data_IF_142845095732
#
_entry.id   IF_142845095732
#
_cell.length_a   1.000
_cell.length_b   1.000
_cell.length_c   1.000
_cell.angle_alpha   90.00
_cell.angle_beta   90.00
_cell.angle_gamma   90.00
#
_symmetry.space_group_name_H-M   'P 1'
#
loop_
_entity.id
_entity.type
_entity.pdbx_description
1 polymer ?
#
# COMPACT_ATOMS: atom_id res chain seq x y z
N UNK A 1 10.11 -20.58 -2.88
CA UNK A 1 9.63 -21.38 -1.28
C UNK A 1 9.69 -20.35 -0.23
N UNK A 2 8.57 -21.14 0.17
CA UNK A 2 8.66 -20.40 2.08
C UNK A 2 9.89 -20.44 2.59
N UNK A 3 10.32 -18.97 2.91
CA UNK A 3 11.21 -18.94 3.94
C UNK A 3 11.17 -17.83 4.53
N UNK A 4 11.70 -17.51 6.50
CA UNK A 4 11.76 -16.86 6.99
C UNK A 4 11.90 -15.14 6.01
N UNK A 5 12.98 -15.29 5.18
CA UNK A 5 13.35 -13.77 4.68
C UNK A 5 12.32 -14.17 3.61
N UNK A 6 11.67 -15.04 2.59
CA UNK A 6 10.72 -14.65 1.87
C UNK A 6 9.33 -14.49 2.27
N UNK A 7 8.98 -14.53 3.51
CA UNK A 7 7.94 -13.89 3.59
C UNK A 7 8.18 -12.34 4.58
N UNK A 8 9.39 -12.46 5.33
CA UNK A 8 9.73 -10.99 5.79
C UNK A 8 9.80 -9.75 4.90
N UNK A 9 10.70 -10.16 4.54
CA UNK A 9 10.61 -9.15 3.11
C UNK A 9 9.59 -8.49 2.28
N UNK A 10 8.51 -9.42 1.49
CA UNK A 10 8.04 -9.02 0.74
C UNK A 10 6.83 -8.31 1.66
N UNK A 11 6.77 -8.86 2.85
CA UNK A 11 5.79 -8.37 3.96
C UNK A 11 6.27 -6.73 4.78
N UNK A 12 7.50 -6.23 4.42
CA UNK A 12 7.99 -4.72 4.76
C UNK A 12 7.44 -4.15 3.63
N UNK A 13 7.53 -4.42 2.34
CA UNK A 13 7.03 -4.16 0.90
C UNK A 13 5.64 -3.74 1.16
N UNK A 14 4.86 -4.69 1.48
CA UNK A 14 3.46 -4.28 1.67
C UNK A 14 3.09 -3.48 2.18
N UNK A 15 3.74 -3.47 3.80
CA UNK A 15 3.33 -2.58 5.05
C UNK A 15 3.58 -0.85 4.78
N UNK A 16 4.72 -0.49 3.93
CA UNK A 16 5.18 0.16 3.54
C UNK A 16 4.40 0.90 2.37
N UNK A 17 4.43 0.46 1.36
CA UNK A 17 2.63 0.47 0.20
C UNK A 17 1.62 1.11 0.72
N UNK A 18 1.68 0.25 2.13
CA UNK A 18 -0.07 0.40 2.87
C UNK A 18 -0.25 1.76 3.10
N UNK A 19 0.54 1.79 4.21
CA UNK A 19 0.90 3.03 4.79
C UNK A 19 1.01 4.36 4.03
N UNK A 20 1.62 4.25 2.78
CA UNK A 20 1.89 5.25 1.98
C UNK A 20 0.87 5.75 1.58
N UNK A 21 0.39 4.58 0.56
CA UNK A 21 -1.36 5.04 0.39
C UNK A 21 -2.26 5.33 1.83
N UNK A 22 -2.35 4.66 2.60
CA UNK A 22 -2.99 5.02 3.69
C UNK A 22 -3.17 7.00 4.15
N UNK A 23 -2.01 7.54 4.42
CA UNK A 23 -1.07 8.77 4.10
C UNK A 23 -1.86 9.92 2.95
N UNK A 24 -1.61 9.20 2.15
CA UNK A 24 -2.04 9.99 1.05
C UNK A 24 -3.26 10.31 0.44
N UNK A 25 -4.48 9.11 1.19
CA UNK A 25 -5.97 8.73 0.93
C UNK A 25 -6.06 10.12 1.89
N UNK A 26 -5.48 9.41 3.10
CA UNK A 26 -6.14 10.46 4.09
C UNK A 26 -5.82 11.97 4.01
N UNK A 27 -5.17 12.73 3.75
CA UNK A 27 -4.57 13.48 3.46
C UNK A 27 -5.07 14.38 2.46
N UNK A 28 -5.57 13.79 1.13
CA UNK A 28 -6.03 13.87 0.11
C UNK A 28 -7.65 14.09 0.31
N UNK A 29 -8.17 13.16 0.87
CA UNK A 29 -9.28 13.28 1.69
C UNK A 29 -9.56 14.62 2.52
N UNK A 30 -8.28 14.68 3.60
CA UNK A 30 -8.91 16.00 4.66
C UNK A 30 -8.57 17.63 3.93
N UNK A 31 -8.02 17.48 3.00
CA UNK A 31 -7.61 18.87 2.17
C UNK A 31 -8.77 18.91 1.15
N UNK A 32 -9.12 18.23 1.04
CA UNK A 32 -10.01 18.42 -0.52
C UNK A 32 -11.73 17.07 -0.48
N UNK A 33 -12.18 17.27 0.79
CA UNK A 33 -13.25 15.86 0.72
C UNK A 33 -14.59 15.85 -0.50
N UNK A 34 -14.53 17.16 -1.36
CA UNK A 34 -15.59 17.31 -2.49
C UNK A 34 -14.73 16.99 -3.77
N UNK A 35 -13.84 16.85 -3.89
CA UNK A 35 -13.10 16.29 -4.92
C UNK A 35 -11.97 15.28 -4.94
N UNK A 36 -12.10 14.65 -3.62
CA UNK A 36 -11.38 13.40 -3.33
C UNK A 36 -11.67 12.14 -4.87
N UNK A 37 -10.24 11.92 -4.89
CA UNK A 37 -10.31 10.57 -6.21
C UNK A 37 -9.72 9.42 -5.27
N UNK A 38 -10.11 8.41 -5.95
CA UNK A 38 -9.12 6.74 -5.43
C UNK A 38 -8.28 7.11 -6.85
N UNK A 39 -6.67 6.37 -6.19
CA UNK A 39 -5.76 6.39 -6.75
C UNK A 39 -5.12 5.29 -6.71
N UNK A 40 -4.74 4.30 -7.31
CA UNK A 40 -4.17 3.13 -7.59
C UNK A 40 -2.40 3.33 -6.74
N UNK A 41 -1.76 4.15 -6.81
CA UNK A 41 -0.49 4.85 -6.80
C UNK A 41 -0.30 6.01 -6.73
N UNK A 42 0.49 6.51 -5.82
CA UNK A 42 0.76 8.14 -5.37
C UNK A 42 2.50 8.71 -5.72
N UNK A 43 2.70 9.99 -6.08
CA UNK A 43 3.42 10.38 -6.42
C UNK A 43 4.29 10.93 -5.01
N UNK A 44 5.62 10.78 -5.37
CA UNK A 44 6.47 11.35 -3.94
C UNK A 44 7.04 12.69 -4.46
N UNK A 45 7.20 13.74 -3.57
CA UNK A 45 7.83 15.02 -3.38
C UNK A 45 9.01 14.84 -4.64
N UNK A 46 10.29 14.34 -4.02
CA UNK A 46 11.61 14.18 -5.07
C UNK A 46 11.37 13.37 -5.95
N UNK A 47 10.65 12.23 -5.69
CA UNK A 47 10.88 10.85 -7.49
C UNK A 47 9.23 10.62 -7.27
N UNK A 48 8.96 11.84 -8.32
CA UNK A 48 7.45 10.97 -8.78
C UNK A 48 7.05 10.00 -8.99
N UNK A 49 7.64 8.64 -9.38
CA UNK A 49 7.53 7.69 -9.94
C UNK A 49 7.68 6.36 -8.58
N UNK A 50 8.53 6.93 -7.40
CA UNK A 50 9.21 6.14 -6.38
C UNK A 50 8.89 4.94 -5.77
N UNK A 51 7.10 5.05 -5.32
CA UNK A 51 6.41 3.89 -5.22
C UNK A 51 6.46 2.61 -6.63
N UNK A 52 6.03 3.20 -7.64
CA UNK A 52 6.24 2.23 -8.80
C UNK A 52 7.43 1.64 -9.67
N UNK A 53 8.80 2.66 -8.67
CA UNK A 53 10.72 2.19 -9.12
C UNK A 53 10.36 1.01 -7.86
N UNK A 54 9.88 1.32 -6.42
CA UNK A 54 9.89 0.31 -5.88
C UNK A 54 9.34 -0.81 -5.85
N UNK A 55 8.52 -0.77 -6.32
CA UNK A 55 7.35 -2.28 -7.09
C UNK A 55 8.11 -3.02 -7.71
N UNK A 56 8.52 -2.35 -8.99
CA UNK A 56 9.59 -2.64 -9.65
C UNK A 56 10.42 -3.66 -9.44
N UNK A 57 11.40 -3.13 -8.78
CA UNK A 57 12.73 -3.05 -8.66
C UNK A 57 12.57 -4.47 -7.05
N UNK A 58 11.42 -4.70 -6.48
CA UNK A 58 11.08 -5.67 -5.55
C UNK A 58 10.88 -6.70 -5.92
N UNK A 59 9.95 -6.52 -7.42
CA UNK A 59 9.55 -7.50 -8.10
C UNK A 59 10.74 -8.45 -8.77
N UNK A 60 11.19 -7.49 -9.72
CA UNK A 60 12.56 -7.99 -10.19
C UNK A 60 13.30 -8.30 -9.53
N UNK A 61 13.90 -8.34 -8.20
CA UNK A 61 14.94 -9.11 -7.15
C UNK A 61 14.06 -10.46 -6.66
N UNK A 62 12.64 -10.25 -6.40
CA UNK A 62 11.79 -11.46 -6.03
C UNK A 62 12.15 -12.67 -6.89
N UNK A 63 12.00 -12.10 -8.21
CA UNK A 63 12.10 -13.13 -9.54
C UNK A 63 13.44 -13.75 -9.69
N UNK A 64 14.59 -12.85 -9.29
CA UNK A 64 15.65 -13.14 -9.85
C UNK A 64 15.88 -14.15 -8.42
N UNK A 65 15.48 -13.94 -7.17
CA UNK A 65 15.78 -15.14 -6.04
C UNK A 65 15.13 -16.13 -6.39
N UNK A 66 14.20 -16.42 -6.84
CA UNK A 66 12.74 -17.37 -6.77
C UNK A 66 13.88 -18.61 -8.18
N UNK A 67 14.10 -17.59 -9.20
CA UNK A 67 14.35 -18.22 -10.64
C UNK A 67 16.13 -18.64 -10.13
N UNK A 68 16.71 -17.78 -10.18
CA UNK A 68 18.21 -17.39 -10.39
C UNK A 68 19.11 -17.40 -9.52
N UNK A 69 18.84 -16.95 -8.30
CA UNK A 69 19.67 -16.88 -7.02
C UNK A 69 19.58 -17.97 -5.97
N UNK A 70 17.97 -18.06 -5.66
CA UNK A 70 17.69 -19.18 -4.43
C UNK A 70 18.21 -20.34 -4.93
N UNK A 71 18.02 -21.03 -6.30
CA UNK A 71 18.12 -22.42 -6.85
C UNK A 71 19.85 -22.50 -6.50
N UNK A 72 19.83 -23.94 -6.35
CA UNK A 72 21.04 -24.46 -6.24
C UNK A 72 22.09 -24.38 -7.14
N UNK A 73 21.70 -24.68 -8.71
CA UNK A 73 22.43 -24.30 -9.80
C UNK A 73 22.30 -23.48 -10.18
N UNK A 74 21.46 -22.09 -9.87
CA UNK A 74 21.31 -20.99 -10.47
C UNK A 74 20.81 -20.89 -11.70
N UNK A 75 20.23 -21.87 -12.44
CA UNK A 75 19.12 -21.94 -13.50
C UNK A 75 17.84 -22.71 -12.80
N UNK A 76 16.75 -21.81 -13.52
CA UNK A 76 15.35 -23.19 -13.09
C UNK A 76 15.24 -24.05 -13.65
N UNK A 77 15.57 -24.12 -14.71
CA UNK A 77 15.34 -25.59 -15.70
C UNK A 77 16.75 -27.04 -15.44
N UNK A 78 16.00 -27.76 -15.89
CA UNK A 78 17.14 -28.69 -16.27
C UNK A 78 17.87 -29.04 -17.20
N UNK A 79 18.87 -30.09 -17.42
CA UNK A 79 19.04 -29.57 -19.06
C UNK A 79 19.10 -30.23 -20.35
N UNK A 80 17.85 -30.94 -20.15
CA UNK A 80 16.58 -30.89 -20.89
C UNK A 80 15.79 -30.03 -21.13
N UNK A 81 15.87 -28.69 -20.58
CA UNK A 81 14.76 -28.00 -20.29
C UNK A 81 13.63 -27.84 -19.87
N UNK A 82 13.24 -28.98 -19.05
CA UNK A 82 11.94 -28.88 -18.23
C UNK A 82 11.93 -28.20 -16.97
N UNK A 83 11.07 -28.10 -16.45
CA UNK A 83 10.57 -27.31 -14.86
C UNK A 83 11.52 -28.37 -13.97
N UNK A 84 12.28 -28.18 -13.22
CA UNK A 84 12.53 -29.72 -12.22
C UNK A 84 11.10 -29.30 -10.79
N UNK A 85 10.63 -30.31 -10.51
CA UNK A 85 9.98 -30.39 -9.50
C UNK A 85 9.75 -29.51 -8.59
N UNK A 86 11.23 -30.01 -7.59
CA UNK A 86 11.52 -28.89 -6.44
C UNK A 86 11.24 -27.43 -7.07
N UNK A 87 11.40 -27.31 -8.30
CA UNK A 87 11.58 -25.34 -8.79
C UNK A 87 10.23 -24.65 -9.05
N UNK A 88 9.03 -26.21 -9.38
CA UNK A 88 7.91 -25.44 -9.59
C UNK A 88 6.98 -24.52 -8.42
N UNK A 89 7.52 -24.35 -7.31
CA UNK A 89 7.13 -23.20 -6.47
C UNK A 89 7.31 -22.10 -6.82
N UNK A 90 8.80 -22.12 -6.82
CA UNK A 90 9.91 -21.13 -7.25
C UNK A 90 8.76 -20.10 -9.18
N UNK A 91 8.53 -20.62 -9.40
CA UNK A 91 8.09 -20.95 -10.69
C UNK A 91 6.37 -19.92 -10.25
N UNK A 92 6.04 -20.80 -9.51
CA UNK A 92 4.79 -19.76 -8.90
C UNK A 92 4.83 -18.54 -8.28
N UNK A 93 5.71 -18.31 -6.98
CA UNK A 93 6.26 -17.17 -6.91
C UNK A 93 6.53 -16.09 -7.72
N UNK A 94 7.43 -16.70 -8.55
CA UNK A 94 8.05 -15.43 -10.00
C UNK A 94 6.94 -14.91 -10.39
N UNK A 95 5.80 -16.37 -10.64
CA UNK A 95 5.02 -15.68 -11.64
C UNK A 95 3.54 -15.03 -10.89
N UNK A 96 3.50 -14.77 -9.32
CA UNK A 96 2.91 -13.15 -8.83
C UNK A 96 4.19 -12.38 -8.76
N UNK A 97 5.29 -11.95 -8.80
CA UNK A 97 5.94 -11.05 -8.85
C UNK A 97 5.80 -10.37 -10.06
N UNK A 98 6.00 -10.95 -11.64
CA UNK A 98 5.55 -10.89 -12.52
C UNK A 98 4.32 -10.31 -12.69
N UNK A 99 3.47 -10.36 -12.29
CA UNK A 99 2.23 -9.62 -12.42
C UNK A 99 2.33 -7.90 -11.70
N UNK A 100 2.48 -8.06 -10.08
CA UNK A 100 3.10 -6.50 -9.50
C UNK A 100 4.40 -5.73 -10.64
N UNK A 101 5.30 -6.68 -11.24
CA UNK A 101 6.06 -5.64 -12.10
C UNK A 101 4.94 -5.06 -13.23
N UNK A 102 4.24 -5.95 -14.02
CA UNK A 102 3.42 -5.42 -14.95
C UNK A 102 2.56 -4.52 -14.85
N UNK A 103 2.62 -4.18 -13.67
CA UNK A 103 1.20 -3.12 -12.96
C UNK A 103 2.24 -2.05 -12.36
N UNK A 104 3.26 -1.96 -12.49
CA UNK A 104 4.36 -0.92 -12.05
C UNK A 104 4.22 -0.60 -13.55
N UNK A 105 5.19 -1.40 -14.38
CA UNK A 105 5.25 -0.71 -15.89
C UNK A 105 4.18 -0.05 -16.69
N UNK A 106 3.45 -0.53 -16.34
CA UNK A 106 1.81 -0.38 -17.40
C UNK A 106 1.16 1.54 -16.30
N UNK A 107 1.81 1.32 -15.12
CA UNK A 107 1.12 2.43 -14.69
C UNK A 107 2.36 3.40 -14.69
N UNK A 108 3.31 3.44 -14.83
CA UNK A 108 4.43 4.15 -15.39
C UNK A 108 4.41 4.44 -16.70
N UNK A 109 4.30 3.64 -17.80
CA UNK A 109 3.37 4.03 -19.09
C UNK A 109 2.38 5.04 -19.01
N UNK A 110 1.08 4.68 -18.59
CA UNK A 110 0.11 4.96 -18.84
C UNK A 110 0.00 6.21 -18.16
N UNK A 111 0.87 6.91 -16.83
CA UNK A 111 1.54 8.29 -16.35
C UNK A 111 2.44 8.88 -17.43
N UNK A 112 3.51 8.02 -18.00
CA UNK A 112 4.18 9.10 -18.81
C UNK A 112 3.95 9.22 -20.36
N UNK A 113 2.75 8.60 -21.27
CA UNK A 113 2.36 8.85 -22.24
C UNK A 113 0.81 9.71 -22.27
N UNK A 114 0.31 9.77 -21.44
CA UNK A 114 -0.80 10.54 -21.18
C UNK A 114 -2.15 9.83 -22.58
N UNK A 115 -2.22 8.46 -22.62
CA UNK A 115 -3.42 8.47 -23.62
C UNK A 115 -4.70 9.01 -23.15
N UNK A 116 -5.63 8.75 -24.17
CA UNK A 116 -7.03 9.80 -23.55
C UNK A 116 -7.23 9.20 -21.84
N UNK A 117 -7.23 10.95 -21.62
CA UNK A 117 -7.46 10.25 -19.54
C UNK A 117 -8.66 9.46 -19.14
N UNK A 118 -9.79 9.36 -19.74
CA UNK A 118 -10.69 8.44 -19.12
C UNK A 118 -10.65 6.78 -19.15
N UNK A 119 -9.68 6.30 -20.00
CA UNK A 119 -9.35 4.92 -19.78
C UNK A 119 -7.77 4.50 -19.04
N UNK A 120 -6.90 5.68 -19.23
CA UNK A 120 -5.71 4.97 -18.41
C UNK A 120 -5.67 4.79 -16.57
N UNK A 121 -6.76 5.56 -16.11
CA UNK A 121 -6.89 5.28 -14.27
C UNK A 121 -7.58 4.23 -14.15
N UNK A 122 -8.67 3.79 -14.45
CA UNK A 122 -9.57 2.05 -14.79
C UNK A 122 -8.26 1.02 -15.39
N UNK A 123 -7.71 1.14 -16.35
CA UNK A 123 -6.99 0.10 -16.92
C UNK A 123 -5.78 0.23 -16.21
N UNK A 124 -5.01 0.95 -15.19
CA UNK A 124 -4.05 0.92 -14.08
C UNK A 124 -5.05 0.15 -13.03
N UNK A 125 -6.05 0.28 -12.66
CA UNK A 125 -6.74 0.17 -11.57
C UNK A 125 -6.91 -1.81 -11.94
N UNK A 126 -7.27 -1.96 -12.93
CA UNK A 126 -7.40 -3.42 -13.39
C UNK A 126 -6.31 -3.93 -13.53
N UNK A 127 -4.89 -3.46 -13.74
CA UNK A 127 -3.47 -4.10 -13.68
C UNK A 127 -3.26 -4.52 -12.12
N UNK A 128 -3.52 -3.72 -11.34
CA UNK A 128 -3.16 -3.74 -10.57
C UNK A 128 -4.19 -4.72 -9.77
N UNK A 129 -5.46 -5.29 -9.93
CA UNK A 129 -6.53 -6.12 -9.71
C UNK A 129 -5.98 -7.25 -9.94
N UNK A 130 -5.27 -7.35 -11.25
CA UNK A 130 -4.56 -8.80 -12.01
C UNK A 130 -3.67 -9.02 -10.75
N UNK A 131 -2.77 -8.41 -10.61
CA UNK A 131 -1.77 -8.77 -9.75
C UNK A 131 -2.14 -9.33 -8.13
N UNK A 132 -3.75 -8.83 -7.96
CA UNK A 132 -3.84 -9.47 -6.45
C UNK A 132 -4.54 -10.31 -6.75
N UNK A 133 -5.02 -10.72 -8.19
CA UNK A 133 -5.70 -11.75 -8.25
C UNK A 133 -4.63 -13.07 -8.58
N UNK A 134 -4.14 -12.49 -9.41
CA UNK A 134 -3.08 -13.73 -9.31
C UNK A 134 -2.22 -13.96 -8.06
N UNK A 135 -1.65 -13.51 -7.32
CA UNK A 135 -1.59 -13.35 -6.09
C UNK A 135 -2.39 -14.36 -5.18
N UNK A 136 -3.45 -14.18 -5.21
CA UNK A 136 -4.97 -14.70 -4.66
C UNK A 136 -4.53 -16.08 -5.09
N UNK A 137 -5.11 -16.05 -6.19
CA UNK A 137 -4.52 -17.57 -7.30
C UNK A 137 -3.62 -18.42 -6.75
N UNK A 138 -2.25 -17.88 -6.41
CA UNK A 138 -1.29 -18.98 -6.75
C UNK A 138 -1.47 -19.00 -5.15
N UNK A 139 -1.42 -18.02 -4.35
CA UNK A 139 -1.79 -18.58 -2.92
C UNK A 139 -2.70 -19.56 -2.44
N UNK A 140 -3.62 -19.64 -3.40
CA UNK A 140 -5.11 -20.45 -3.04
C UNK A 140 -4.32 -21.92 -3.80
N UNK A 141 -3.57 -22.33 -4.59
CA UNK A 141 -3.58 -23.21 -5.00
C UNK A 141 -2.25 -23.96 -4.17
N UNK A 142 -1.27 -23.02 -4.25
CA UNK A 142 0.17 -23.32 -3.02
C UNK A 142 -0.43 -23.79 -1.36
N UNK A 143 -1.47 -22.99 -0.97
CA UNK A 143 -2.15 -23.37 0.63
C UNK A 143 -2.77 -24.78 0.75
N UNK A 144 -3.37 -25.11 -0.81
CA UNK A 144 -4.03 -26.54 -0.63
C UNK A 144 -2.92 -27.70 -0.99
N UNK A 145 -1.76 -27.34 -0.87
CA UNK A 145 -0.60 -28.14 -1.12
C UNK A 145 0.14 -28.24 0.75
N UNK A 146 -0.48 -26.98 1.45
CA UNK A 146 0.08 -27.25 2.56
C UNK A 146 -1.14 -27.57 3.31
N UNK A 147 -0.84 -29.11 4.12
CA UNK A 147 -1.49 -29.03 4.93
C UNK A 147 -1.20 -29.15 6.39
N UNK A 148 -2.14 -28.30 7.23
CA UNK A 148 -1.27 -28.18 8.46
C UNK A 148 -1.46 -26.77 9.13
N UNK A 149 -0.62 -26.54 10.24
CA UNK A 149 -0.31 -24.82 10.61
C UNK A 149 -0.46 -23.53 9.65
N UNK A 150 1.05 -24.29 8.54
CA UNK A 150 1.14 -22.79 7.62
C UNK A 150 0.01 -23.11 6.86
N UNK A 151 -0.93 -24.20 6.35
CA UNK A 151 -2.04 -23.78 5.45
C UNK A 151 -3.01 -23.09 6.21
N UNK A 152 -3.25 -22.60 7.47
CA UNK A 152 -4.23 -22.11 8.09
C UNK A 152 -3.19 -20.58 8.56
N UNK A 153 -2.14 -20.32 8.51
CA UNK A 153 -1.75 -18.64 8.22
C UNK A 153 -1.95 -18.38 6.86
N UNK A 154 -1.93 -19.55 5.33
CA UNK A 154 -1.81 -18.81 4.76
C UNK A 154 -3.25 -18.50 3.88
N UNK A 155 -4.24 -19.18 4.73
CA UNK A 155 -5.52 -19.51 4.53
C UNK A 155 -6.05 -17.98 4.88
N UNK A 156 -5.85 -17.40 5.85
CA UNK A 156 -6.38 -16.23 6.47
C UNK A 156 -5.26 -15.33 6.11
N UNK A 157 -4.53 -15.17 5.13
CA UNK A 157 -3.62 -14.37 4.68
C UNK A 157 -4.63 -13.96 3.29
N UNK A 158 -5.08 -15.11 2.58
CA UNK A 158 -5.83 -15.26 1.29
C UNK A 158 -7.28 -14.22 1.52
N UNK A 159 -7.83 -14.12 2.75
CA UNK A 159 -8.77 -13.47 3.08
C UNK A 159 -8.94 -11.92 2.80
N UNK A 160 -7.28 -11.47 3.25
CA UNK A 160 -7.05 -10.41 3.52
C UNK A 160 -6.39 -9.56 1.73
N UNK A 161 -6.00 -10.68 1.35
CA UNK A 161 -5.64 -10.71 -0.15
C UNK A 161 -6.84 -10.11 -1.06
N UNK A 162 -8.16 -10.85 -0.40
CA UNK A 162 -9.13 -10.98 -1.34
C UNK A 162 -9.78 -9.57 -0.95
N UNK A 163 -10.05 -9.41 0.05
CA UNK A 163 -9.89 -7.67 0.35
C UNK A 163 -9.59 -6.77 -0.52
N UNK A 164 -8.45 -6.86 -0.50
CA UNK A 164 -7.67 -5.93 -1.52
C UNK A 164 -8.01 -5.98 -2.94
N UNK A 165 -8.21 -6.97 -3.17
CA UNK A 165 -8.40 -7.39 -4.72
C UNK A 165 -9.99 -6.81 -5.05
N UNK A 166 -10.95 -7.27 -3.88
CA UNK A 166 -12.38 -6.60 -4.31
C UNK A 166 -12.06 -4.71 -4.21
N UNK A 167 -11.51 -4.25 -3.04
CA UNK A 167 -11.62 -2.80 -3.02
C UNK A 167 -10.93 -2.11 -3.77
N UNK A 168 -9.61 -2.92 -4.82
CA UNK A 168 -9.29 -2.07 -5.31
C UNK A 168 -10.26 -2.49 -6.87
N UNK A 169 -10.73 -3.37 -7.10
CA UNK A 169 -11.77 -3.51 -8.25
C UNK A 169 -12.92 -2.49 -8.44
N UNK A 170 -13.14 -1.94 -6.66
CA UNK A 170 -14.41 -1.31 -6.39
C UNK A 170 -13.88 0.25 -6.98
N UNK A 171 -12.72 0.65 -6.68
CA UNK A 171 -11.95 1.45 -7.34
C UNK A 171 -12.25 2.35 -9.19
N UNK A 172 -12.86 1.05 -9.29
CA UNK A 172 -13.16 1.07 -11.03
C UNK A 172 -15.08 2.13 -10.58
N UNK A 173 -15.79 1.46 -10.20
CA UNK A 173 -17.25 1.99 -9.91
C UNK A 173 -17.48 2.91 -8.78
N UNK A 174 -16.58 2.99 -8.12
CA UNK A 174 -16.80 4.03 -6.85
C UNK A 174 -15.66 5.04 -6.75
N UNK A 175 -14.93 5.63 -7.87
CA UNK A 175 -13.81 6.50 -7.87
C UNK A 175 -13.71 7.49 -7.11
N UNK A 176 -15.06 8.07 -6.49
CA UNK A 176 -14.99 9.29 -5.40
C UNK A 176 -15.42 8.37 -3.50
N UNK A 177 -15.02 6.91 -3.58
CA UNK A 177 -15.30 6.95 -2.26
C UNK A 177 -14.15 6.80 -1.51
N UNK A 178 -13.51 8.14 -0.37
CA UNK A 178 -13.27 7.61 0.78
C UNK A 178 -12.81 6.21 1.42
N UNK A 179 -13.59 5.66 1.11
CA UNK A 179 -13.80 4.34 2.55
C UNK A 179 -13.52 3.56 1.46
N UNK A 180 -13.43 3.07 0.43
CA UNK A 180 -12.73 2.34 -0.24
C UNK A 180 -11.43 2.27 -0.69
N UNK A 181 -10.69 3.48 -0.88
CA UNK A 181 -9.40 3.86 -0.97
C UNK A 181 -8.76 3.71 0.67
N UNK A 182 -9.71 4.37 1.61
CA UNK A 182 -9.46 4.00 3.18
C UNK A 182 -9.14 2.53 3.02
N UNK A 183 -10.09 1.55 2.94
CA UNK A 183 -9.95 -0.38 3.22
C UNK A 183 -9.02 -0.76 2.47
N UNK A 184 -8.62 -0.45 1.39
CA UNK A 184 -7.59 -1.08 0.51
C UNK A 184 -5.80 -0.75 0.74
N UNK A 185 -6.31 0.58 1.47
CA UNK A 185 -4.97 0.69 1.97
C UNK A 185 -4.25 0.08 3.51
N UNK A 186 -5.27 0.10 4.27
CA UNK A 186 -5.46 -0.83 5.36
C UNK A 186 -5.01 -2.42 4.89
N UNK A 187 -5.78 -2.85 4.05
CA UNK A 187 -5.79 -4.17 3.79
C UNK A 187 -4.30 -4.83 2.91
N UNK A 188 -3.93 -3.74 2.29
CA UNK A 188 -2.23 -4.08 1.90
C UNK A 188 -1.47 -3.93 2.76
N UNK A 189 -1.72 -3.18 3.89
CA UNK A 189 -0.57 -2.75 5.12
C UNK A 189 -0.78 -3.81 5.84
N UNK A 190 -2.13 -4.66 6.28
CA UNK A 190 -2.44 -5.74 6.87
C UNK A 190 -1.95 -7.04 6.30
N UNK A 191 -1.87 -7.36 4.53
CA UNK A 191 -1.08 -8.60 4.37
C UNK A 191 0.52 -8.14 4.55
N UNK A 192 1.41 -7.08 4.31
CA UNK A 192 2.26 -6.58 5.05
C UNK A 192 2.80 -7.27 6.29
N UNK A 193 1.74 -6.82 7.17
CA UNK A 193 2.01 -7.13 9.28
C UNK A 193 1.72 -8.47 8.91
N UNK A 194 0.88 -9.13 8.42
CA UNK A 194 0.40 -10.92 8.41
C UNK A 194 1.27 -11.93 7.51
N UNK A 195 2.08 -11.35 6.30
CA UNK A 195 3.63 -11.65 6.32
C UNK A 195 4.57 -11.49 7.18
N UNK A 196 4.60 -10.62 7.71
CA UNK A 196 5.85 -10.57 8.84
C UNK A 196 5.60 -11.76 9.77
N UNK A 197 4.23 -11.30 10.42
CA UNK A 197 3.93 -12.33 11.79
C UNK A 197 4.20 -14.00 11.35
N UNK A 198 3.84 -14.26 9.78
CA UNK A 198 3.73 -15.94 9.64
C UNK A 198 5.58 -16.04 9.35
N UNK A 199 6.18 -15.23 8.43
CA UNK A 199 7.08 -15.34 8.48
C UNK A 199 7.92 -16.10 10.02
N UNK A 200 7.94 -15.05 10.89
CA UNK A 200 7.91 -15.55 12.51
C UNK A 200 7.51 -16.97 12.95
N UNK A 201 6.69 -17.08 12.76
CA UNK A 201 5.45 -17.68 13.77
C UNK A 201 5.90 -19.11 12.85
N UNK A 202 6.66 -19.17 11.77
CA UNK A 202 6.82 -20.60 11.04
C UNK A 202 8.29 -21.33 11.50
N UNK A 203 9.22 -19.85 11.07
CA UNK A 203 10.42 -20.07 11.30
C UNK A 203 11.37 -19.58 12.36
N UNK A 204 10.71 -19.42 13.50
CA UNK A 204 11.19 -19.46 14.48
C UNK A 204 10.87 -20.80 15.47
N UNK A 205 12.09 -21.13 16.02
CA UNK A 205 11.51 -22.53 16.60
C UNK A 205 10.76 -22.34 18.40
N UNK A 206 10.82 -21.33 18.67
CA UNK A 206 10.91 -20.78 20.38
C UNK A 206 9.21 -19.78 19.89
N UNK A 207 8.00 -19.83 18.88
CA UNK A 207 7.59 -19.51 18.65
C UNK A 207 5.76 -20.71 17.89
N UNK A 208 7.21 -21.83 18.00
CA UNK A 208 6.02 -22.85 17.74
C UNK A 208 5.01 -23.28 18.67
N UNK A 209 3.88 -23.50 18.24
CA UNK A 209 3.09 -23.99 19.48
C UNK A 209 3.11 -25.14 19.75
N UNK A 210 3.09 -25.36 21.11
CA UNK A 210 3.58 -26.47 21.85
C UNK A 210 2.48 -27.64 21.45
N UNK A 211 3.27 -28.82 20.94
CA UNK A 211 2.79 -30.04 20.67
C UNK A 211 3.08 -30.16 18.78
N UNK A 212 3.88 -29.16 18.59
CA UNK A 212 4.84 -28.94 17.16
C UNK A 212 5.88 -28.90 17.41
N UNK A 213 6.17 -29.19 16.06
CA UNK A 213 7.78 -28.97 15.80
C UNK A 213 8.17 -28.76 14.32
N UNK A 214 9.68 -28.37 13.88
CA UNK A 214 9.93 -27.94 12.60
C UNK A 214 10.19 -29.55 12.22
N UNK A 215 10.18 -30.14 11.02
CA UNK A 215 10.31 -30.84 10.15
C UNK A 215 10.86 -30.43 8.97
N UNK A 216 11.77 -31.31 8.60
CA UNK A 216 12.83 -31.00 7.37
C UNK A 216 12.10 -32.18 6.48
N UNK A 217 11.19 -31.19 5.10
CA UNK A 217 10.30 -32.26 3.91
C UNK A 217 11.64 -31.18 2.70
N UNK A 218 11.19 -32.57 2.08
CA UNK A 218 11.73 -31.94 0.28
C UNK A 218 13.24 -30.25 0.50
N UNK A 219 13.98 -30.70 1.36
CA UNK A 219 14.93 -29.00 1.70
C UNK A 219 14.29 -28.18 2.12
N UNK A 220 13.31 -28.21 2.72
CA UNK A 220 12.64 -27.28 3.82
C UNK A 220 11.85 -27.06 4.79
N UNK A 221 11.67 -26.27 5.51
CA UNK A 221 11.43 -26.57 7.18
C UNK A 221 9.81 -26.25 7.50
N UNK A 222 8.94 -27.61 7.60
CA UNK A 222 7.71 -27.23 7.83
C UNK A 222 6.93 -27.78 9.25
N UNK A 223 6.37 -27.06 9.54
CA UNK A 223 5.52 -27.37 11.06
C UNK A 223 4.38 -28.35 11.04
N UNK A 224 5.18 -29.38 11.82
CA UNK A 224 4.02 -31.00 11.78
C UNK A 224 3.64 -30.70 13.39
N UNK A 225 2.49 -31.39 13.60
CA UNK A 225 2.32 -31.86 15.24
C UNK A 225 1.88 -32.93 15.53
N UNK A 226 2.12 -33.54 16.87
CA UNK A 226 2.16 -34.85 17.11
C UNK A 226 1.01 -35.58 17.49
N UNK A 227 -0.08 -35.16 17.01
CA UNK A 227 -1.60 -35.15 17.20
C UNK A 227 -2.45 -33.84 17.06
N UNK A 228 -3.79 -34.38 16.47
CA UNK A 228 -4.95 -33.83 16.33
C UNK A 228 -5.29 -32.39 17.10
N UNK A 229 -5.01 -33.13 18.49
CA UNK A 229 -5.55 -32.17 19.67
C UNK A 229 -4.57 -30.72 19.30
N UNK A 230 -3.27 -31.56 19.14
CA UNK A 230 -2.02 -30.38 19.61
C UNK A 230 -2.19 -29.32 17.77
N UNK A 231 -2.79 -30.07 16.76
CA UNK A 231 -3.24 -29.49 14.95
C UNK A 231 -3.97 -28.67 15.65
N UNK A 232 -4.96 -28.60 16.17
CA UNK A 232 -6.58 -28.00 16.43
C UNK A 232 -6.29 -26.70 17.60
N UNK A 233 -5.06 -26.37 18.63
CA UNK A 233 -4.99 -25.99 19.37
C UNK A 233 -4.19 -25.21 18.34
N UNK A 234 -3.05 -25.42 17.51
CA UNK A 234 -2.08 -24.48 17.01
C UNK A 234 -3.06 -23.49 15.75
N UNK A 235 -4.16 -24.39 15.24
CA UNK A 235 -4.42 -23.40 14.39
C UNK A 235 -5.37 -22.22 14.47
N UNK A 236 -6.14 -22.62 15.84
CA UNK A 236 -7.11 -21.55 17.09
C UNK A 236 -6.05 -20.46 17.44
N UNK A 237 -5.15 -20.88 17.70
CA UNK A 237 -3.90 -19.97 17.81
C UNK A 237 -3.85 -19.16 16.80
N UNK A 238 -3.55 -19.36 15.51
CA UNK A 238 -3.28 -18.71 14.56
C UNK A 238 -4.31 -17.56 14.20
N UNK A 239 -5.71 -18.25 14.04
CA UNK A 239 -7.03 -17.29 13.98
C UNK A 239 -6.57 -16.46 15.39
N UNK A 240 -7.05 -16.68 16.73
CA UNK A 240 -6.62 -15.68 17.55
C UNK A 240 -5.88 -14.58 17.47
N UNK A 241 -4.42 -14.91 17.14
CA UNK A 241 -3.12 -13.81 16.69
C UNK A 241 -3.52 -13.04 15.43
N UNK A 242 -4.28 -13.92 14.54
CA UNK A 242 -5.30 -12.39 13.20
C UNK A 242 -6.32 -11.88 13.91
N UNK A 243 -7.56 -12.27 15.09
CA UNK A 243 -8.53 -11.76 15.26
C UNK A 243 -8.02 -10.98 16.05
N UNK A 244 -6.95 -10.65 16.66
CA UNK A 244 -6.34 -9.53 17.83
C UNK A 244 -5.50 -8.78 17.11
N UNK A 245 -4.77 -9.18 15.69
CA UNK A 245 -3.93 -8.35 14.85
C UNK A 245 -5.06 -7.31 13.93
N UNK A 246 -6.12 -7.95 13.58
CA UNK A 246 -7.26 -6.95 12.33
C UNK A 246 -7.88 -6.43 13.52
N UNK A 247 -7.99 -6.71 14.73
CA UNK A 247 -8.80 -5.50 15.95
C UNK A 247 -7.67 -4.09 16.07
N UNK A 248 -6.15 -4.43 16.27
CA UNK A 248 -5.27 -3.48 16.37
C UNK A 248 -5.17 -2.80 14.90
N UNK A 249 -5.08 -3.37 14.10
CA UNK A 249 -4.56 -2.83 12.72
C UNK A 249 -6.26 -2.22 12.44
N UNK A 250 -7.54 -2.57 12.42
CA UNK A 250 -8.67 -1.33 12.07
C UNK A 250 -8.37 -0.08 13.49
N UNK A 251 -7.66 -0.21 14.61
CA UNK A 251 -7.87 0.39 15.78
C UNK A 251 -6.98 1.45 14.81
N UNK A 252 -5.63 1.11 14.79
CA UNK A 252 -4.89 1.80 14.62
C UNK A 252 -4.88 2.82 13.17
N UNK A 253 -5.42 2.52 11.97
CA UNK A 253 -5.76 2.77 11.30
C UNK A 253 -6.99 4.04 11.40
N UNK A 254 -8.14 3.92 11.90
CA UNK A 254 -8.91 4.83 12.45
C UNK A 254 -8.37 5.66 13.23
N UNK A 255 -7.26 5.58 13.87
CA UNK A 255 -6.67 6.51 15.44
C UNK A 255 -6.11 7.35 14.36
N UNK A 256 -5.20 6.78 13.19
CA UNK A 256 -4.53 7.57 12.22
C UNK A 256 -5.15 8.26 11.40
N UNK A 257 -6.22 7.80 11.12
CA UNK A 257 -7.38 8.76 10.42
C UNK A 257 -7.81 10.22 11.16
N UNK A 258 -8.13 9.79 12.56
CA UNK A 258 -8.58 11.40 13.19
C UNK A 258 -7.26 11.90 13.61
N UNK A 259 -5.85 11.59 13.99
CA UNK A 259 -4.95 12.52 13.95
C UNK A 259 -4.39 13.29 13.17
N UNK A 260 -4.38 12.25 11.69
CA UNK A 260 -3.91 12.92 10.77
C UNK A 260 -5.51 13.98 10.02
N UNK A 261 -6.31 13.88 10.08
CA UNK A 261 -7.15 14.85 9.42
C UNK A 261 -7.74 15.99 10.47
N UNK A 262 -7.39 15.72 11.64
CA UNK A 262 -7.34 17.01 13.17
C UNK A 262 -6.31 17.89 12.35
N UNK A 263 -5.06 17.14 12.01
CA UNK A 263 -3.99 18.48 11.82
C UNK A 263 -3.50 19.01 10.18
N UNK A 264 -5.09 18.16 9.87
CA UNK A 264 -4.76 19.19 8.15
C UNK A 264 -5.61 20.16 8.29
N UNK A 265 -7.28 19.94 9.39
CA UNK A 265 -8.04 20.69 9.58
C UNK A 265 -7.83 22.02 10.17
N UNK A 266 -7.05 22.04 11.44
CA UNK A 266 -6.50 23.25 11.83
C UNK A 266 -5.23 24.13 10.74
N UNK A 267 -4.84 23.17 9.71
CA UNK A 267 -3.77 23.65 8.54
C UNK A 267 -5.26 24.65 8.01
N UNK A 268 -5.78 24.29 7.54
CA UNK A 268 -7.02 25.02 6.46
C UNK A 268 -7.40 25.85 7.42
N UNK A 269 -7.77 26.17 8.58
CA UNK A 269 -8.25 26.97 8.86
C UNK A 269 -7.22 28.12 9.11
N UNK A 270 -6.09 27.48 9.81
CA UNK A 270 -4.90 28.98 9.77
C UNK A 270 -4.62 29.67 8.48
N UNK A 271 -4.64 28.53 7.48
CA UNK A 271 -4.55 29.16 5.97
C UNK A 271 -5.68 30.55 5.84
N UNK A 272 -6.53 29.54 6.37
CA UNK A 272 -8.10 30.40 5.87
C UNK A 272 -7.48 31.70 6.66
N UNK A 273 -7.46 32.00 7.56
CA UNK A 273 -6.96 32.99 8.14
C UNK A 273 -6.19 33.94 8.13
N UNK A 274 -4.88 33.62 7.80
CA UNK A 274 -3.83 34.39 7.33
C UNK A 274 -4.01 34.80 6.08
N UNK A 275 -5.04 34.36 5.23
CA UNK A 275 -5.42 34.83 3.70
C UNK A 275 -6.24 35.58 3.97
N UNK A 276 -7.25 35.59 4.73
CA UNK A 276 -8.28 36.70 5.07
C UNK A 276 -7.45 38.01 5.65
N UNK A 277 -6.40 37.95 7.01
CA UNK A 277 -5.99 39.05 7.30
C UNK A 277 -5.06 39.43 6.32
N UNK A 278 -3.96 38.79 5.53
CA UNK A 278 -3.66 39.03 4.36
C UNK A 278 -4.31 40.14 3.10
N UNK A 279 -5.24 40.14 3.16
CA UNK A 279 -6.50 40.07 2.30
C UNK A 279 -6.79 42.06 2.92
N UNK A 280 -7.42 41.51 4.28
CA UNK A 280 -7.84 42.66 4.89
C UNK A 280 -6.20 44.16 4.79
N UNK A 281 -5.06 43.77 5.51
CA UNK A 281 -4.63 44.65 5.45
C UNK A 281 -3.59 45.04 4.34
N UNK A 282 -4.02 44.49 2.84
CA UNK A 282 -3.46 44.52 1.67
C UNK A 282 -4.81 46.18 0.99
N UNK A 283 -6.23 45.83 1.83
CA UNK A 283 -7.16 46.81 1.50
C UNK A 283 -7.08 47.91 2.27
N UNK A 284 -6.51 47.72 3.31
CA UNK A 284 -6.28 48.77 4.09
C UNK A 284 -5.39 49.71 3.89
N UNK A 285 -4.13 49.23 3.41
CA UNK A 285 -2.84 49.69 2.50
C UNK A 285 -3.41 50.56 1.22
N UNK A 286 -4.14 49.79 0.36
CA UNK A 286 -4.84 50.83 -0.96
C UNK A 286 -5.65 51.97 -0.68
N UNK A 287 -6.26 51.48 0.28
CA UNK A 287 -7.52 52.73 0.75
C UNK A 287 -6.83 53.70 1.61
N UNK A 288 -5.43 53.66 2.59
CA UNK A 288 -4.90 54.52 2.86
C UNK A 288 -3.86 55.62 1.82
N UNK A 289 -3.33 54.51 1.13
CA UNK A 289 -2.92 55.29 -0.34
C UNK A 289 -3.61 56.15 -1.04
N UNK A 290 -4.92 55.71 -1.45
CA UNK A 290 -5.70 56.56 -2.34
C UNK A 290 -5.86 57.64 -0.94
N UNK A 291 -6.50 57.58 -0.38
CA UNK A 291 -6.64 59.03 1.14
C UNK A 291 -5.09 59.36 0.85
N UNK A 292 -3.95 59.21 1.27
CA UNK A 292 -2.67 60.24 0.70
C UNK A 292 -2.88 61.01 -0.35
N UNK A 293 -3.61 60.16 -1.75
CA UNK A 293 -3.47 61.03 -3.27
C UNK A 293 -4.16 62.33 -3.10
N UNK A 294 -5.39 62.36 -2.66
CA UNK A 294 -6.70 62.92 -2.49
C UNK A 294 -6.19 63.69 -1.68
N UNK A 295 -5.56 63.76 -0.45
CA UNK A 295 -5.17 64.69 0.43
C UNK A 295 -3.72 65.71 -0.30
N UNK A 296 -2.88 65.07 -1.26
CA UNK A 296 -2.05 65.89 -1.92
C UNK A 296 -2.80 66.87 -2.86
N UNK A 297 -3.81 66.30 -3.85
CA UNK A 297 -4.63 66.76 -4.55
C UNK A 297 -5.33 68.26 -4.14
N UNK A 298 -5.79 67.78 -3.18
CA UNK A 298 -6.25 69.15 -2.23
C UNK A 298 -5.86 70.48 -1.83
N UNK A 299 -4.63 69.80 -1.48
CA UNK A 299 -3.49 70.73 -1.03
C UNK A 299 -3.04 71.20 -2.09
N UNK A 300 -2.46 70.79 -3.08
CA UNK A 300 -2.11 71.39 -4.66
C UNK A 300 -3.72 72.20 -5.13
N UNK A 301 -4.63 72.13 -5.21
CA UNK A 301 -5.52 72.68 -5.47
C UNK A 301 -5.81 74.47 -4.74
N UNK A 302 -5.32 74.12 -3.33
CA UNK A 302 -5.69 74.87 -2.28
C UNK A 302 -4.29 75.96 -2.41
N UNK A 303 -3.33 75.57 -2.76
CA UNK A 303 -2.05 76.62 -3.03
C UNK A 303 -2.60 77.34 -4.84
N UNK A 304 -3.27 76.81 -5.28
CA UNK A 304 -3.68 77.39 -6.85
C UNK A 304 -4.69 78.76 -6.24
N UNK A 305 -5.63 78.40 -5.55
CA UNK A 305 -6.17 79.59 -5.47
C UNK A 305 -5.99 80.57 -3.89
N UNK A 306 -4.57 80.57 -3.73
CA UNK A 306 -3.45 81.60 -3.02
C UNK A 306 -3.07 82.52 -3.41
N UNK A 307 -2.94 82.04 -4.92
CA UNK A 307 -1.83 83.38 -6.15
C UNK A 307 -2.95 84.15 -6.99
N UNK A 308 -3.49 84.35 -6.46
CA UNK A 308 -4.82 84.96 -7.66
C UNK A 308 -4.94 87.02 -7.05
#
# INVERSE_FOLDING_TARGET
MGTLIGHVAPGFGFLLIGLWHLYNHTKLYSLHPRSYRFFPWFPAAKLRHLELFLIAAGSCASIAMELFIGPQRHQPLDPDLTIPSNHLHNFEHASISLTFLLYAAFAFTFDRTRPARPAAEPLTILAASAAFAQQLFLFHLHSSDHMGVEGQYHWLLQLVIAVSLITTLMGIGYPRSFSVGFVRSVSIGFQGIWFIVMGYALWTPALIPKGCFMNEEDGHYVVRCSSDEALHRAKSLANIEFSWSLAAVVSLSLLFYLLLSSRYVEKMEYSSIAKSTGEMETEEMDLEEERSSFLSLGKAMRNVDLER
#
